data_IF_818009534916
#
_entry.id   IF_818009534916
#
_cell.length_a   1.000
_cell.length_b   1.000
_cell.length_c   1.000
_cell.angle_alpha   90.00
_cell.angle_beta   90.00
_cell.angle_gamma   90.00
#
_symmetry.space_group_name_H-M   'P 1'
#
loop_
_entity.id
_entity.type
_entity.pdbx_description
1 polymer ?
#
# COMPACT_ATOMS: atom_id res chain seq x y z
N UNK A 1 -26.28 -20.59 3.27
CA UNK A 1 -26.25 -18.92 3.06
C UNK A 1 -26.17 -18.91 1.04
N UNK A 2 -27.41 -18.21 0.49
CA UNK A 2 -27.33 -18.72 -0.90
C UNK A 2 -26.97 -17.38 -1.31
N UNK A 3 -26.32 -16.77 -2.37
CA UNK A 3 -26.34 -15.49 -2.69
C UNK A 3 -26.34 -15.23 -4.25
N UNK A 4 -27.60 -14.46 -4.78
CA UNK A 4 -27.94 -14.47 -6.19
C UNK A 4 -27.18 -13.15 -6.79
N UNK A 5 -26.70 -13.33 -8.01
CA UNK A 5 -26.03 -12.62 -8.78
C UNK A 5 -26.43 -11.92 -9.89
N UNK A 6 -26.81 -10.88 -9.63
CA UNK A 6 -27.84 -9.45 -10.25
C UNK A 6 -26.62 -9.21 -11.38
N UNK A 7 -27.29 -9.03 -12.68
CA UNK A 7 -26.67 -8.39 -14.08
C UNK A 7 -27.60 -7.39 -13.97
N UNK A 8 -26.72 -6.46 -14.98
CA UNK A 8 -27.56 -5.21 -15.82
C UNK A 8 -27.41 -3.93 -15.08
N UNK A 9 -26.51 -3.91 -13.69
CA UNK A 9 -26.56 -3.07 -12.79
C UNK A 9 -25.65 -1.71 -13.56
N UNK A 10 -25.94 -0.81 -13.80
CA UNK A 10 -24.48 0.39 -14.35
C UNK A 10 -23.86 0.72 -13.72
N UNK A 11 -22.58 0.53 -13.91
CA UNK A 11 -21.27 0.77 -13.03
C UNK A 11 -21.02 2.16 -12.62
N UNK A 12 -20.91 2.91 -11.25
CA UNK A 12 -21.11 3.95 -11.29
C UNK A 12 -19.44 4.46 -11.84
N UNK A 13 -19.54 5.57 -12.13
CA UNK A 13 -17.84 5.85 -12.85
C UNK A 13 -16.87 6.30 -11.82
N UNK A 14 -15.78 5.22 -12.49
CA UNK A 14 -14.91 4.97 -11.20
C UNK A 14 -14.46 6.64 -10.94
N UNK A 15 -14.01 7.05 -9.81
CA UNK A 15 -13.26 8.26 -9.16
C UNK A 15 -11.74 8.38 -9.24
N UNK A 16 -11.48 9.08 -9.93
CA UNK A 16 -9.86 9.20 -10.30
C UNK A 16 -9.41 8.79 -9.18
N UNK A 17 -8.77 7.58 -9.58
CA UNK A 17 -7.57 6.45 -8.79
C UNK A 17 -6.66 7.92 -8.12
N UNK A 18 -6.04 7.93 -7.57
CA UNK A 18 -5.04 9.23 -7.14
C UNK A 18 -3.77 8.45 -7.14
N UNK A 19 -3.01 8.45 -7.72
CA UNK A 19 -1.86 7.33 -8.19
C UNK A 19 -0.40 7.90 -6.71
N UNK A 20 -0.75 7.06 -5.60
CA UNK A 20 0.12 7.57 -4.79
C UNK A 20 1.84 6.37 -5.33
N UNK A 21 2.55 7.46 -5.94
CA UNK A 21 4.07 6.79 -6.02
C UNK A 21 4.84 6.94 -4.46
N UNK A 22 5.57 5.98 -4.46
CA UNK A 22 6.50 5.71 -3.31
C UNK A 22 7.71 5.35 -3.85
N UNK A 23 9.07 5.82 -3.63
CA UNK A 23 10.06 5.60 -3.40
C UNK A 23 10.42 3.70 -3.95
N UNK A 24 9.90 2.65 -3.67
CA UNK A 24 10.30 2.01 -3.82
C UNK A 24 11.62 1.48 -4.55
N UNK A 25 11.62 1.96 -6.05
CA UNK A 25 12.65 1.50 -6.90
C UNK A 25 14.08 1.80 -6.68
N UNK A 26 14.26 3.34 -5.74
CA UNK A 26 15.54 4.35 -5.16
C UNK A 26 16.00 3.50 -3.80
N UNK A 27 14.64 2.57 -3.28
CA UNK A 27 14.92 1.55 -1.54
C UNK A 27 16.35 1.15 -2.20
N UNK A 28 17.43 1.45 -0.91
CA UNK A 28 18.04 -0.35 -0.53
C UNK A 28 17.92 -1.00 0.70
N UNK A 29 18.33 -2.37 0.77
CA UNK A 29 18.35 -2.69 1.59
C UNK A 29 18.97 -2.28 3.09
N UNK A 30 17.89 -2.10 4.08
CA UNK A 30 18.15 -1.18 4.86
C UNK A 30 17.74 0.15 5.18
N UNK A 31 16.88 1.10 3.90
CA UNK A 31 16.51 2.11 3.54
C UNK A 31 15.12 2.42 4.49
N UNK A 32 14.69 3.28 4.60
CA UNK A 32 13.18 3.44 5.04
C UNK A 32 12.76 4.87 4.83
N UNK A 33 11.57 5.15 4.64
CA UNK A 33 10.53 6.28 4.18
C UNK A 33 9.44 6.40 5.28
N UNK A 34 8.73 7.26 5.95
CA UNK A 34 7.89 7.89 6.70
C UNK A 34 6.67 8.18 5.69
N UNK A 35 5.42 7.62 5.71
CA UNK A 35 4.36 8.42 5.19
C UNK A 35 3.56 9.26 6.40
N UNK A 36 3.50 10.14 6.01
CA UNK A 36 2.86 11.08 7.38
C UNK A 36 1.27 11.05 7.08
N UNK A 37 0.73 10.89 8.38
CA UNK A 37 -0.97 10.54 8.56
C UNK A 37 -1.24 10.89 9.12
N UNK A 38 -2.68 11.62 9.60
CA UNK A 38 -3.05 11.86 11.12
C UNK A 38 -2.98 10.41 11.74
N UNK A 39 -3.51 10.73 13.31
CA UNK A 39 -3.37 8.86 13.76
C UNK A 39 -4.54 8.23 13.77
N UNK A 40 -6.04 8.89 12.98
CA UNK A 40 -6.77 8.07 12.86
C UNK A 40 -6.90 7.34 11.82
N UNK A 41 -5.83 7.97 11.02
CA UNK A 41 -5.78 6.64 9.51
C UNK A 41 -4.34 6.41 9.38
N UNK A 42 -3.43 6.19 10.31
CA UNK A 42 -2.39 5.60 10.63
C UNK A 42 -2.62 4.05 10.33
N UNK A 43 -3.58 3.46 10.61
CA UNK A 43 -3.79 2.06 10.31
C UNK A 43 -4.29 1.80 9.19
N UNK A 44 -5.08 3.03 8.44
CA UNK A 44 -5.04 2.53 6.84
C UNK A 44 -4.36 2.93 6.08
N UNK A 45 -3.65 3.85 6.39
CA UNK A 45 -2.38 4.08 5.62
C UNK A 45 -1.29 3.32 5.65
N UNK A 46 -1.31 2.10 7.05
CA UNK A 46 0.01 1.21 7.01
C UNK A 46 -0.56 0.35 6.19
N UNK A 47 -2.07 -0.46 6.42
CA UNK A 47 -2.25 -1.34 5.62
C UNK A 47 -2.59 -1.12 3.75
N UNK A 48 -2.52 0.26 3.40
CA UNK A 48 -2.36 0.65 2.08
C UNK A 48 -0.68 0.99 1.35
N UNK A 49 0.02 1.01 2.39
CA UNK A 49 0.95 0.91 2.23
C UNK A 49 1.82 -0.35 2.15
N UNK A 50 1.54 -1.47 2.90
CA UNK A 50 1.85 -2.66 3.19
C UNK A 50 1.10 -3.38 1.65
N UNK A 51 0.16 -3.32 0.95
CA UNK A 51 -0.35 -3.44 -0.12
C UNK A 51 0.41 -3.08 -1.52
N UNK A 52 0.75 -1.67 -1.17
CA UNK A 52 1.78 -1.39 -2.22
C UNK A 52 3.20 -1.67 -2.61
N UNK A 53 3.78 -2.18 -1.01
CA UNK A 53 5.11 -2.80 -0.74
C UNK A 53 4.46 -3.93 -1.89
N UNK A 54 3.82 -4.95 -1.08
CA UNK A 54 3.93 -6.14 -1.46
C UNK A 54 3.47 -6.25 -2.97
N UNK A 55 2.87 -5.75 -3.75
CA UNK A 55 2.55 -5.25 -4.66
C UNK A 55 3.68 -5.21 -5.97
N UNK A 56 4.35 -4.43 -5.60
CA UNK A 56 5.35 -3.84 -6.40
C UNK A 56 6.29 -4.95 -5.95
N UNK A 57 7.16 -5.43 -5.11
CA UNK A 57 7.55 -6.70 -4.59
C UNK A 57 7.29 -8.18 -5.51
N UNK A 58 6.21 -7.93 -5.66
CA UNK A 58 5.71 -9.40 -6.50
C UNK A 58 6.52 -8.95 -8.00
N UNK A 59 6.20 -7.70 -8.62
CA UNK A 59 6.66 -7.53 -9.97
C UNK A 59 8.28 -7.42 -10.34
N UNK A 60 9.03 -7.25 -8.74
CA UNK A 60 10.37 -6.98 -9.47
C UNK A 60 11.00 -8.92 -8.94
N UNK A 61 12.35 -8.80 -9.76
CA UNK A 61 13.30 -9.94 -9.57
C UNK A 61 13.96 -10.30 -8.11
N UNK A 62 13.92 -11.07 -7.77
CA UNK A 62 14.74 -11.10 -6.38
C UNK A 62 13.19 -10.94 -5.42
N UNK A 63 11.73 -10.35 -5.09
CA UNK A 63 10.83 -10.35 -4.06
C UNK A 63 11.54 -9.69 -3.28
N UNK A 64 11.99 -8.36 -3.71
CA UNK A 64 12.34 -7.81 -2.49
C UNK A 64 11.36 -7.51 -1.31
N UNK A 65 11.67 -7.85 0.15
CA UNK A 65 10.83 -7.51 1.41
C UNK A 65 10.97 -5.96 1.63
N UNK A 66 9.75 -5.72 2.48
CA UNK A 66 9.62 -4.46 3.03
C UNK A 66 8.84 -5.11 4.45
N UNK A 67 8.87 -3.92 5.38
CA UNK A 67 8.91 -4.03 6.60
C UNK A 67 7.73 -3.25 6.76
N UNK A 68 6.46 -3.02 7.44
CA UNK A 68 5.58 -1.51 7.61
C UNK A 68 5.34 -1.70 8.85
N UNK A 69 5.14 -0.60 9.63
CA UNK A 69 4.87 -0.57 10.96
C UNK A 69 4.00 1.45 11.42
N UNK A 70 3.06 1.06 11.72
CA UNK A 70 2.26 2.29 12.62
C UNK A 70 4.16 3.08 13.60
N UNK A 71 4.13 4.17 13.41
CA UNK A 71 4.83 4.89 14.20
C UNK A 71 4.57 6.66 14.47
N UNK A 72 5.16 6.92 15.24
CA UNK A 72 4.75 8.63 16.01
C UNK A 72 4.31 9.22 14.40
N UNK A 73 3.51 9.84 14.09
CA UNK A 73 3.46 10.95 13.04
C UNK A 73 3.28 9.87 11.69
N UNK A 74 2.50 8.99 11.37
CA UNK A 74 2.14 7.89 10.32
C UNK A 74 2.57 6.27 10.14
N UNK A 75 2.77 5.99 9.21
CA UNK A 75 3.24 4.76 8.65
C UNK A 75 4.70 4.50 7.88
N UNK A 76 5.51 3.97 8.78
CA UNK A 76 7.19 3.89 8.47
C UNK A 76 6.95 2.45 7.46
N UNK A 77 7.65 2.34 6.60
CA UNK A 77 7.89 1.52 5.49
C UNK A 77 9.53 1.27 5.15
N UNK A 78 10.71 -0.09 5.76
CA UNK A 78 11.66 -0.30 5.06
C UNK A 78 12.13 -1.38 4.41
N UNK A 79 13.05 -1.06 3.96
CA UNK A 79 13.20 -2.32 2.42
C UNK A 79 14.34 -3.29 3.65
N UNK A 80 13.95 -4.23 3.85
CA UNK A 80 14.65 -5.07 4.45
C UNK A 80 15.22 -6.30 3.54
N UNK A 81 15.01 -6.83 2.37
CA UNK A 81 15.75 -7.00 1.64
C UNK A 81 15.60 -6.65 -0.06
#
# INVERSE_FOLDING_TARGET
>A
MVFEIEKGIEVPDPQQKIRRTYPFPDMKPGDSFLVPCKPSESKQTGKRLGVAARRWSCRQPGKPRFAVRQVEGGARCWRIE
#
